data_IF_993788840265
#
_entry.id   IF_993788840265
#
_cell.length_a   1.000
_cell.length_b   1.000
_cell.length_c   1.000
_cell.angle_alpha   90.00
_cell.angle_beta   90.00
_cell.angle_gamma   90.00
#
_symmetry.space_group_name_H-M   'P 1'
#
loop_
_entity.id
_entity.type
_entity.pdbx_description
1 polymer ?
#
# COMPACT_ATOMS: atom_id res chain seq x y z
N UNK A 1 -35.84 -2.24 44.49
CA UNK A 1 -34.70 -1.79 43.87
C UNK A 1 -34.88 -1.72 42.49
N UNK A 2 -34.73 -0.74 41.68
CA UNK A 2 -34.29 -0.25 40.70
C UNK A 2 -33.19 -0.33 39.99
N UNK A 3 -33.28 -1.60 38.79
CA UNK A 3 -31.78 -1.61 38.20
C UNK A 3 -32.03 -0.53 37.02
N UNK A 4 -31.18 0.18 36.88
CA UNK A 4 -31.17 1.41 36.06
C UNK A 4 -30.17 0.50 34.39
N UNK A 5 -30.61 0.18 33.92
CA UNK A 5 -29.28 0.25 32.45
C UNK A 5 -29.09 1.79 31.70
N UNK A 6 -27.89 1.63 32.06
CA UNK A 6 -27.05 2.19 30.35
C UNK A 6 -26.93 1.95 29.66
N UNK A 7 -26.88 2.95 28.22
CA UNK A 7 -26.60 2.28 27.06
C UNK A 7 -25.23 3.22 27.37
N UNK A 8 -24.23 2.59 26.47
CA UNK A 8 -22.61 3.09 26.62
C UNK A 8 -22.63 3.13 24.90
N UNK A 9 -22.73 5.09 24.33
CA UNK A 9 -22.05 4.81 22.89
C UNK A 9 -20.44 4.78 22.53
N UNK A 10 -20.49 4.09 21.48
CA UNK A 10 -18.64 4.03 21.35
C UNK A 10 -18.28 4.81 19.64
N UNK A 11 -17.36 5.07 19.48
CA UNK A 11 -17.38 5.90 18.51
C UNK A 11 -16.27 4.57 17.95
N UNK A 12 -16.43 4.18 16.73
CA UNK A 12 -15.80 3.01 16.06
C UNK A 12 -15.19 3.92 14.95
N UNK A 13 -14.96 5.05 14.94
CA UNK A 13 -14.10 5.88 13.87
C UNK A 13 -14.77 5.91 12.45
N UNK A 14 -14.10 6.12 11.78
CA UNK A 14 -14.72 6.12 10.06
C UNK A 14 -14.65 4.58 9.75
N UNK A 15 -15.25 4.15 8.58
CA UNK A 15 -15.02 3.08 8.18
C UNK A 15 -13.90 2.80 7.35
N UNK A 16 -12.31 1.93 7.74
CA UNK A 16 -11.86 1.53 6.48
C UNK A 16 -11.87 1.17 5.32
N UNK A 17 -11.20 1.52 3.88
CA UNK A 17 -11.98 1.37 2.67
C UNK A 17 -10.17 1.10 2.42
N UNK A 18 -10.81 -0.42 2.25
CA UNK A 18 -9.63 -1.44 1.48
C UNK A 18 -9.76 -1.46 0.08
N UNK A 19 -8.86 -1.83 -0.55
CA UNK A 19 -8.74 -1.79 -1.95
C UNK A 19 -7.56 -3.37 -2.36
N UNK A 20 -7.61 -3.36 -3.23
CA UNK A 20 -6.64 -4.88 -3.68
C UNK A 20 -5.67 -4.25 -4.52
N UNK A 21 -4.18 -4.46 -3.91
CA UNK A 21 -2.80 -3.93 -4.36
C UNK A 21 -2.65 -4.53 -6.31
N UNK A 22 -2.98 -3.68 -6.90
CA UNK A 22 -2.14 -3.90 -8.15
C UNK A 22 -1.17 -4.79 -8.43
N UNK A 23 -0.45 -4.85 -9.63
CA UNK A 23 0.93 -5.80 -9.99
C UNK A 23 1.47 -3.97 -10.61
N UNK A 24 2.58 -3.97 -10.14
CA UNK A 24 3.36 -2.66 -10.32
C UNK A 24 4.65 -3.31 -11.33
N UNK A 25 4.45 -4.86 -11.02
CA UNK A 25 5.85 -5.07 -12.01
C UNK A 25 6.11 -4.45 -13.50
N UNK A 26 7.53 -4.99 -13.66
CA UNK A 26 7.81 -3.56 -14.63
C UNK A 26 7.24 -3.01 -15.43
N UNK A 27 7.14 -2.10 -14.28
CA UNK A 27 7.06 -0.14 -14.53
C UNK A 27 8.38 0.21 -14.07
N UNK A 28 8.26 1.41 -14.61
CA UNK A 28 9.80 1.98 -14.49
C UNK A 28 9.21 2.72 -13.23
N UNK A 29 10.27 2.78 -12.10
CA UNK A 29 10.36 3.85 -10.96
C UNK A 29 9.04 4.64 -10.64
N UNK A 30 9.07 6.00 -11.53
CA UNK A 30 9.16 7.08 -11.32
C UNK A 30 7.27 7.00 -11.56
N UNK A 31 6.89 6.10 -12.75
CA UNK A 31 5.17 6.08 -13.05
C UNK A 31 4.87 5.10 -11.74
N UNK A 32 5.80 4.05 -11.25
CA UNK A 32 5.19 3.76 -9.62
C UNK A 32 5.36 4.44 -8.69
N UNK A 33 6.00 4.84 -8.49
CA UNK A 33 6.15 6.18 -7.64
C UNK A 33 4.80 6.70 -7.60
N UNK A 34 4.57 7.60 -8.46
CA UNK A 34 3.31 8.38 -9.21
C UNK A 34 2.15 7.50 -8.52
N UNK A 35 2.04 6.42 -9.30
CA UNK A 35 0.83 5.55 -8.92
C UNK A 35 0.89 5.69 -7.74
N UNK A 36 1.55 5.02 -6.90
CA UNK A 36 1.67 4.88 -5.26
C UNK A 36 0.87 6.32 -4.66
N UNK A 37 1.43 7.28 -5.09
CA UNK A 37 1.23 8.69 -4.64
C UNK A 37 -0.02 9.07 -4.77
N UNK A 38 -0.47 9.48 -6.00
CA UNK A 38 -1.61 9.50 -6.68
C UNK A 38 -3.15 8.41 -6.39
N UNK A 39 -2.54 7.55 -5.81
CA UNK A 39 -3.53 6.43 -4.98
C UNK A 39 -3.89 7.23 -3.39
N UNK A 40 -3.16 7.88 -3.23
CA UNK A 40 -3.54 8.14 -1.45
C UNK A 40 -2.36 7.60 -0.75
N UNK A 41 -1.33 6.55 -1.30
CA UNK A 41 -0.66 5.56 -0.59
C UNK A 41 0.77 6.13 -0.32
N UNK A 42 1.37 5.95 0.57
CA UNK A 42 2.96 6.00 0.81
C UNK A 42 4.03 5.10 0.05
N UNK A 43 4.93 5.47 -0.59
CA UNK A 43 5.69 5.09 -1.23
C UNK A 43 7.04 4.52 -0.36
N UNK A 44 8.15 3.83 -0.03
CA UNK A 44 9.44 3.67 0.25
C UNK A 44 10.06 2.81 -1.31
N UNK A 45 10.98 2.93 -1.61
CA UNK A 45 12.38 2.30 -2.54
C UNK A 45 13.19 1.80 -2.01
N UNK A 46 13.30 0.67 -2.21
CA UNK A 46 14.42 -0.22 -2.14
C UNK A 46 15.03 -0.15 -3.50
N UNK A 47 16.49 -0.15 -3.81
CA UNK A 47 17.17 -0.59 -4.58
C UNK A 47 18.20 -2.29 -4.66
N UNK A 48 17.82 -2.95 -5.82
CA UNK A 48 18.81 -4.33 -5.69
C UNK A 48 19.68 -3.94 -6.87
N UNK A 49 20.70 -5.16 -7.15
CA UNK A 49 21.24 -5.47 -8.20
C UNK A 49 20.86 -6.93 -8.54
N UNK A 50 20.07 -6.67 -9.88
CA UNK A 50 19.76 -7.88 -10.59
C UNK A 50 20.12 -8.30 -11.82
N UNK A 51 20.45 -9.05 -12.08
CA UNK A 51 20.67 -9.37 -13.92
C UNK A 51 19.66 -9.51 -14.68
N UNK A 52 19.78 -9.20 -15.86
CA UNK A 52 18.61 -9.50 -16.45
C UNK A 52 16.98 -8.09 -16.43
N UNK A 53 17.28 -7.40 -15.97
CA UNK A 53 16.09 -6.87 -15.69
C UNK A 53 16.88 -4.44 -15.70
N UNK A 54 16.41 -4.14 -16.86
CA UNK A 54 16.34 -3.07 -16.98
C UNK A 54 16.69 -2.31 -15.93
N UNK A 55 17.79 -1.00 -15.44
CA UNK A 55 18.09 -0.02 -14.25
C UNK A 55 16.62 0.99 -14.15
N UNK A 56 16.00 1.19 -13.17
CA UNK A 56 14.90 1.95 -12.95
C UNK A 56 13.51 1.33 -12.65
N UNK A 57 13.80 -0.53 -13.36
CA UNK A 57 12.55 -1.32 -13.36
C UNK A 57 11.52 -1.51 -11.97
N UNK A 58 10.93 -1.17 -11.24
CA UNK A 58 10.17 -2.44 -10.60
C UNK A 58 10.34 -3.98 -10.50
N UNK A 59 10.85 -4.77 -9.89
CA UNK A 59 11.38 -6.06 -9.71
C UNK A 59 10.69 -6.78 -8.61
N UNK A 60 10.14 -6.10 -7.76
CA UNK A 60 9.05 -6.29 -6.82
C UNK A 60 8.24 -5.54 -5.99
N UNK A 61 7.59 -5.54 -5.26
CA UNK A 61 6.37 -5.42 -4.11
C UNK A 61 6.11 -5.16 -3.23
N UNK A 62 5.76 -4.47 -1.79
CA UNK A 62 5.39 -5.29 -0.79
C UNK A 62 3.86 -3.85 -0.46
N UNK A 63 2.53 -4.13 0.11
CA UNK A 63 1.89 -5.29 -0.15
C UNK A 63 1.81 -6.13 -1.92
N UNK A 64 2.21 -7.39 -1.45
CA UNK A 64 1.83 -8.49 -2.88
C UNK A 64 0.70 -7.52 -4.12
N UNK A 65 0.28 -8.26 -5.36
CA UNK A 65 -0.27 -8.17 -5.91
C UNK A 65 -1.71 -8.76 -5.12
N UNK A 66 -2.38 -8.33 -5.40
CA UNK A 66 -4.02 -9.51 -4.94
C UNK A 66 -3.94 -9.17 -3.37
N UNK A 67 -2.98 -8.42 -2.73
CA UNK A 67 -3.52 -7.82 -1.30
C UNK A 67 -4.36 -7.08 -1.02
N UNK A 68 -4.95 -6.75 0.47
CA UNK A 68 -5.47 -5.67 0.81
C UNK A 68 -4.35 -4.57 0.72
N UNK A 69 -4.91 -3.56 0.66
CA UNK A 69 -4.37 -2.08 0.85
C UNK A 69 -5.13 -1.15 1.46
N UNK A 70 -4.87 -0.86 2.36
CA UNK A 70 -5.75 1.05 3.10
C UNK A 70 -5.03 2.08 2.76
N UNK A 71 -5.75 2.58 3.08
CA UNK A 71 -5.79 4.45 2.77
C UNK A 71 -3.95 4.68 3.97
N UNK A 72 -3.36 5.27 3.37
CA UNK A 72 -2.20 5.93 3.94
C UNK A 72 -1.24 4.47 4.52
N UNK A 73 -1.47 3.15 3.71
CA UNK A 73 -0.33 1.94 3.71
C UNK A 73 0.84 2.43 3.37
N UNK A 74 1.86 1.97 3.76
CA UNK A 74 2.97 1.80 2.80
C UNK A 74 3.42 1.03 2.19
N UNK A 75 3.77 1.48 0.82
CA UNK A 75 3.93 0.49 -0.75
C UNK A 75 5.58 0.43 -0.73
N UNK A 76 6.60 -0.69 -0.50
CA UNK A 76 7.47 -0.79 -0.55
C UNK A 76 7.52 -1.23 -2.31
N UNK A 77 8.59 -0.83 -3.49
CA UNK A 77 8.66 -0.71 -4.31
C UNK A 77 10.62 -1.33 -4.18
N UNK A 78 10.78 -2.47 -5.05
CA UNK A 78 12.06 -3.01 -4.98
C UNK A 78 12.54 -3.10 -6.44
N UNK A 79 13.59 -1.79 -6.46
CA UNK A 79 13.45 -0.88 -8.12
C UNK A 79 15.21 -2.52 -8.51
N UNK A 80 15.36 -2.10 -9.55
CA UNK A 80 16.45 -2.67 -10.55
C UNK A 80 17.92 -1.67 -10.35
N UNK A 81 18.53 -1.42 -9.80
CA UNK A 81 19.79 -0.72 -9.67
C UNK A 81 20.79 -0.44 -10.98
#
# INVERSE_FOLDING_TARGET
MANTRVHRLISDGPPIRTWVMPDLGGLGRQRAESWVEDSGFRVTVRQVRITGRPAGTVVGQLPLAGYPIRSNDIVELTVAR
#
